data_IF_410699909124
#
_entry.id   IF_410699909124
#
_cell.length_a   1.000
_cell.length_b   1.000
_cell.length_c   1.000
_cell.angle_alpha   90.00
_cell.angle_beta   90.00
_cell.angle_gamma   90.00
#
_symmetry.space_group_name_H-M   'P 1'
#
loop_
_entity.id
_entity.type
_entity.pdbx_description
1 polymer ?
#
# COMPACT_ATOMS: atom_id res chain seq x y z
N UNK A 1 42.41 -23.51 7.10
CA UNK A 1 42.31 -23.24 5.56
C UNK A 1 40.76 -22.62 6.04
N UNK A 2 40.38 -21.64 5.58
CA UNK A 2 39.38 -20.71 5.98
C UNK A 2 38.97 -20.99 4.13
N UNK A 3 38.07 -21.65 4.53
CA UNK A 3 37.51 -21.03 2.89
C UNK A 3 36.60 -19.83 2.79
N UNK A 4 36.78 -19.15 2.02
CA UNK A 4 36.13 -17.55 1.36
C UNK A 4 34.79 -18.54 0.69
N UNK A 5 33.87 -18.15 1.48
CA UNK A 5 32.34 -18.34 0.38
C UNK A 5 32.89 -16.76 -0.21
N UNK A 6 33.34 -17.26 -1.57
CA UNK A 6 32.31 -16.07 -2.20
C UNK A 6 31.48 -16.16 -3.04
N UNK A 7 30.29 -15.78 -2.60
CA UNK A 7 29.34 -15.28 -3.20
C UNK A 7 29.51 -14.43 -4.17
N UNK A 8 29.35 -15.48 -5.62
CA UNK A 8 29.48 -14.23 -6.53
C UNK A 8 28.26 -13.58 -6.98
N UNK A 9 28.81 -12.09 -7.10
CA UNK A 9 28.19 -10.95 -7.44
C UNK A 9 27.25 -10.74 -8.01
N UNK A 10 25.82 -11.18 -7.87
CA UNK A 10 24.69 -11.50 -9.30
C UNK A 10 25.03 -10.18 -10.21
N UNK A 11 25.19 -10.28 -11.43
CA UNK A 11 25.37 -9.37 -12.04
C UNK A 11 24.05 -9.08 -12.85
N UNK A 12 23.40 -8.21 -12.17
CA UNK A 12 22.12 -7.65 -12.76
C UNK A 12 22.60 -7.05 -14.08
N UNK A 13 21.77 -7.79 -15.10
CA UNK A 13 21.76 -7.07 -16.33
C UNK A 13 21.26 -5.54 -16.56
N UNK A 14 21.95 -4.86 -17.56
CA UNK A 14 21.83 -3.00 -17.11
C UNK A 14 20.20 -2.71 -17.59
N UNK A 15 20.08 -3.57 -18.68
CA UNK A 15 18.04 -3.15 -18.55
C UNK A 15 17.31 -3.12 -17.34
N UNK A 16 17.45 -4.66 -16.82
CA UNK A 16 16.88 -5.03 -15.35
C UNK A 16 17.15 -4.05 -14.49
N UNK A 17 18.37 -3.33 -14.37
CA UNK A 17 18.99 -2.50 -13.78
C UNK A 17 17.73 -0.78 -13.66
N UNK A 18 17.81 -0.70 -15.08
CA UNK A 18 16.91 0.53 -15.25
C UNK A 18 16.02 0.08 -15.19
N UNK A 19 15.29 -0.63 -15.49
CA UNK A 19 13.73 -1.03 -15.13
C UNK A 19 13.32 -0.67 -13.56
N UNK A 20 14.57 -1.44 -12.94
CA UNK A 20 14.16 -1.02 -11.42
C UNK A 20 14.35 0.37 -10.72
N UNK A 21 14.94 1.21 -11.72
CA UNK A 21 15.17 1.71 -10.91
C UNK A 21 13.90 3.06 -11.11
N UNK A 22 13.45 3.11 -12.49
CA UNK A 22 12.06 2.88 -12.54
C UNK A 22 11.20 2.55 -11.96
N UNK A 23 11.24 1.41 -11.76
CA UNK A 23 10.53 1.06 -10.65
C UNK A 23 9.91 1.56 -9.54
N UNK A 24 11.51 1.79 -8.83
CA UNK A 24 11.39 2.51 -7.17
C UNK A 24 10.82 3.84 -7.34
N UNK A 25 11.48 4.74 -8.40
CA UNK A 25 10.88 6.28 -9.13
C UNK A 25 9.37 6.54 -8.93
N UNK A 26 8.83 5.49 -9.70
CA UNK A 26 7.24 5.34 -9.85
C UNK A 26 7.05 5.46 -8.18
N UNK A 27 7.61 4.24 -7.62
CA UNK A 27 6.51 3.85 -6.09
C UNK A 27 7.09 5.07 -5.50
N UNK A 28 7.85 5.98 -5.64
CA UNK A 28 8.25 7.50 -5.06
C UNK A 28 7.47 8.03 -4.66
N UNK A 29 7.06 8.17 -6.40
CA UNK A 29 6.08 9.70 -6.55
C UNK A 29 4.45 8.80 -6.33
N UNK A 30 4.42 7.79 -6.17
CA UNK A 30 3.32 7.03 -5.89
C UNK A 30 3.17 7.18 -4.32
N UNK A 31 4.20 7.71 -3.20
CA UNK A 31 4.08 7.58 -1.85
C UNK A 31 4.28 8.89 -1.76
N UNK A 32 4.80 10.04 -2.46
CA UNK A 32 4.63 10.93 -2.39
C UNK A 32 3.78 12.22 -2.61
N UNK A 33 2.52 11.00 -3.30
CA UNK A 33 1.32 11.84 -3.77
C UNK A 33 1.67 12.77 -5.06
N UNK A 34 2.89 12.44 -5.67
CA UNK A 34 3.47 13.17 -7.34
C UNK A 34 2.66 12.35 -8.30
N UNK A 35 1.01 12.51 -8.72
CA UNK A 35 0.28 11.92 -9.65
C UNK A 35 0.96 12.17 -11.17
N UNK A 36 1.62 13.13 -11.43
CA UNK A 36 2.04 13.67 -12.80
C UNK A 36 3.75 12.77 -12.83
N UNK A 37 4.49 12.64 -11.72
CA UNK A 37 5.56 12.14 -12.12
C UNK A 37 5.24 10.73 -11.92
N UNK A 38 4.46 9.79 -10.97
CA UNK A 38 4.16 8.71 -10.98
C UNK A 38 3.27 8.52 -12.96
N UNK A 39 2.95 9.38 -13.31
CA UNK A 39 2.00 9.50 -14.91
C UNK A 39 3.64 9.18 -15.79
N UNK A 40 4.56 10.15 -15.76
CA UNK A 40 5.58 10.38 -16.22
C UNK A 40 6.28 8.92 -16.13
N UNK A 41 6.59 8.83 -14.92
CA UNK A 41 7.38 7.18 -15.09
C UNK A 41 6.18 5.88 -16.04
N UNK A 42 5.18 5.98 -15.54
CA UNK A 42 4.29 5.19 -16.04
C UNK A 42 4.25 5.13 -17.78
N UNK A 43 4.53 6.32 -18.05
CA UNK A 43 4.78 6.37 -19.93
C UNK A 43 5.73 5.90 -20.09
N UNK A 44 7.47 6.05 -19.16
CA UNK A 44 8.06 5.75 -19.71
C UNK A 44 8.40 4.02 -19.84
N UNK A 45 8.05 3.54 -18.43
CA UNK A 45 7.72 2.33 -18.60
C UNK A 45 7.16 1.60 -19.57
N UNK A 46 5.63 2.29 -20.16
CA UNK A 46 5.19 1.72 -21.22
C UNK A 46 5.59 1.91 -22.39
N UNK A 47 6.70 2.71 -22.85
CA UNK A 47 7.87 3.08 -23.91
C UNK A 47 8.53 2.54 -24.14
N UNK A 48 9.31 1.65 -23.34
CA UNK A 48 10.94 1.41 -22.90
C UNK A 48 10.91 -0.55 -22.10
N UNK A 49 9.86 -0.58 -21.50
CA UNK A 49 9.63 -1.69 -21.12
C UNK A 49 8.12 -2.71 -21.31
N UNK A 50 7.19 -1.87 -21.66
CA UNK A 50 6.11 -2.95 -21.27
C UNK A 50 5.66 -3.32 -23.01
N UNK A 51 6.39 -3.02 -24.25
CA UNK A 51 6.25 -3.31 -24.98
C UNK A 51 6.78 -4.94 -25.12
N UNK A 52 7.98 -5.43 -24.44
CA UNK A 52 8.31 -6.28 -24.54
C UNK A 52 7.77 -7.42 -23.64
N UNK A 53 6.64 -7.27 -23.00
CA UNK A 53 6.17 -8.10 -22.02
C UNK A 53 4.65 -8.64 -22.45
N UNK A 54 5.00 -9.78 -22.05
CA UNK A 54 4.19 -10.81 -22.49
C UNK A 54 2.55 -10.57 -21.37
N UNK A 55 1.46 -10.64 -22.55
CA UNK A 55 0.23 -10.24 -21.29
C UNK A 55 0.18 -11.17 -19.92
N UNK A 56 1.08 -12.14 -19.72
CA UNK A 56 0.62 -12.76 -18.58
C UNK A 56 1.87 -11.58 -17.32
N UNK A 57 2.97 -11.09 -17.87
CA UNK A 57 3.82 -10.32 -17.38
C UNK A 57 3.11 -8.79 -17.10
N UNK A 58 2.35 -8.32 -17.91
CA UNK A 58 1.45 -7.09 -17.73
C UNK A 58 0.60 -7.63 -16.72
N UNK A 59 -0.22 -8.70 -16.35
CA UNK A 59 -1.15 -8.64 -16.04
C UNK A 59 -0.46 -9.18 -14.55
N UNK A 60 0.45 -9.41 -14.23
CA UNK A 60 1.22 -10.19 -12.72
C UNK A 60 2.02 -8.50 -12.40
N UNK A 61 2.21 -7.78 -13.49
CA UNK A 61 2.86 -6.14 -13.09
C UNK A 61 1.63 -5.44 -12.53
N UNK A 62 0.50 -5.35 -12.97
CA UNK A 62 -0.75 -5.03 -13.01
C UNK A 62 -1.08 -5.58 -11.03
N UNK A 63 -1.27 -6.82 -10.78
CA UNK A 63 -1.47 -7.36 -9.27
C UNK A 63 -0.52 -6.59 -8.37
N UNK A 64 0.51 -6.58 -8.91
CA UNK A 64 1.82 -6.43 -8.08
C UNK A 64 2.19 -4.56 -7.78
N UNK A 65 1.70 -4.22 -8.49
CA UNK A 65 1.25 -2.32 -8.63
C UNK A 65 -0.03 -2.43 -7.95
N UNK A 66 -0.93 -2.98 -8.08
CA UNK A 66 -2.28 -2.85 -6.82
C UNK A 66 -1.82 -3.52 -5.81
N UNK A 67 -1.23 -4.36 -5.62
CA UNK A 67 -0.54 -4.85 -4.08
C UNK A 67 0.10 -3.75 -3.05
N UNK A 68 0.95 -3.10 -4.02
CA UNK A 68 1.88 -2.05 -3.79
C UNK A 68 1.49 -0.45 -3.24
N UNK A 69 0.20 -0.18 -3.96
CA UNK A 69 -0.65 1.05 -4.03
C UNK A 69 -1.67 0.28 -3.03
N UNK A 70 -1.86 -0.70 -2.57
CA UNK A 70 -2.48 -0.69 -1.44
C UNK A 70 -2.08 -1.05 -0.53
N UNK A 71 -0.38 -1.33 0.13
CA UNK A 71 0.62 -0.95 1.33
C UNK A 71 0.15 0.17 1.19
N UNK A 72 0.54 1.44 0.29
CA UNK A 72 0.93 3.12 0.98
C UNK A 72 -0.27 3.68 1.05
N UNK A 73 -1.11 2.60 0.40
CA UNK A 73 -2.82 3.61 1.14
C UNK A 73 -2.97 3.40 2.96
N UNK A 74 -2.97 1.54 3.19
CA UNK A 74 -2.40 0.84 4.82
C UNK A 74 -1.39 2.10 5.17
N UNK A 75 -0.39 2.16 5.12
CA UNK A 75 0.79 3.26 5.90
C UNK A 75 0.38 4.64 6.08
N UNK A 76 -0.55 4.63 5.44
CA UNK A 76 -1.05 6.71 5.33
C UNK A 76 -2.74 6.51 6.52
N UNK A 77 -2.71 4.97 6.99
CA UNK A 77 -3.58 4.65 8.23
C UNK A 77 -5.11 4.84 7.76
N UNK A 78 -5.15 4.34 6.35
CA UNK A 78 -6.28 3.75 5.90
C UNK A 78 -6.90 2.04 6.77
N UNK A 79 -7.98 2.43 7.02
CA UNK A 79 -8.62 1.30 7.62
C UNK A 79 -8.40 -0.38 6.71
N UNK A 80 -7.36 -1.11 6.71
CA UNK A 80 -6.94 -1.98 6.25
C UNK A 80 -8.31 -2.69 5.53
N UNK A 81 -9.47 -3.06 6.18
CA UNK A 81 -9.91 -3.64 5.36
C UNK A 81 -10.95 -3.34 3.82
N UNK A 82 -10.79 -1.79 4.58
CA UNK A 82 -11.36 -1.01 3.25
C UNK A 82 -10.35 -0.49 2.14
N UNK A 83 -9.39 -1.06 2.85
CA UNK A 83 -8.22 -1.21 1.34
C UNK A 83 -7.95 -2.40 1.31
N UNK A 84 -8.18 -3.75 2.00
CA UNK A 84 -8.15 -4.89 1.14
C UNK A 84 -9.34 -5.13 -0.10
N UNK A 85 -10.93 -4.77 0.52
CA UNK A 85 -11.80 -4.65 -0.19
C UNK A 85 -11.69 -4.12 -1.54
N UNK A 86 -11.22 -2.60 -1.21
CA UNK A 86 -10.24 -1.85 -2.55
C UNK A 86 -9.09 -2.62 -3.33
N UNK A 87 -8.54 -2.91 -3.11
CA UNK A 87 -7.46 -4.07 -3.38
C UNK A 87 -8.06 -5.34 -4.35
N UNK A 88 -9.26 -5.94 -3.75
CA UNK A 88 -9.80 -7.05 -4.15
C UNK A 88 -10.58 -6.39 -5.69
N UNK A 89 -11.11 -5.73 -5.79
CA UNK A 89 -12.31 -4.55 -6.56
C UNK A 89 -11.04 -4.60 -7.91
N UNK A 90 -9.57 -3.67 -7.77
CA UNK A 90 -8.72 -3.70 -8.50
C UNK A 90 -8.29 -5.23 -9.26
N UNK A 91 -7.99 -6.66 -8.33
CA UNK A 91 -7.49 -7.30 -8.82
C UNK A 91 -8.59 -7.98 -9.69
N UNK A 92 -9.78 -7.95 -9.65
CA UNK A 92 -10.66 -8.25 -10.71
C UNK A 92 -10.55 -8.13 -12.16
N UNK A 93 -10.53 -6.94 -12.40
CA UNK A 93 -9.81 -5.63 -13.66
C UNK A 93 -9.10 -6.83 -14.57
N UNK A 94 -8.04 -7.20 -13.81
CA UNK A 94 -6.76 -8.10 -14.63
C UNK A 94 -7.12 -9.19 -15.51
N UNK A 95 -8.43 -9.41 -15.73
CA UNK A 95 -8.92 -10.65 -16.61
C UNK A 95 -9.42 -9.31 -17.84
N UNK A 96 -9.93 -8.26 -17.59
CA UNK A 96 -10.02 -7.33 -18.84
C UNK A 96 -8.24 -6.37 -19.66
N UNK A 97 -7.10 -7.03 -18.91
CA UNK A 97 -6.14 -6.66 -19.80
C UNK A 97 -6.12 -7.66 -20.74
N UNK A 98 -5.75 -7.10 -22.26
CA UNK A 98 -5.72 -7.60 -23.43
C UNK A 98 -4.65 -7.60 -24.32
N UNK A 99 -3.75 -6.01 -23.83
CA UNK A 99 -2.55 -5.31 -24.50
C UNK A 99 -2.19 -4.47 -23.68
N UNK A 100 -1.16 -3.96 -24.39
CA UNK A 100 -0.39 -2.51 -23.48
C UNK A 100 -1.15 -1.71 -22.76
N UNK A 101 -2.12 -1.14 -23.84
CA UNK A 101 -2.89 -0.30 -23.65
C UNK A 101 -3.84 -0.42 -23.01
N UNK A 102 -4.62 -1.52 -22.50
CA UNK A 102 -5.31 -1.85 -21.82
C UNK A 102 -4.84 -1.53 -20.28
N UNK A 103 -3.87 -2.57 -20.39
CA UNK A 103 -2.74 -2.55 -19.17
C UNK A 103 -2.41 -1.24 -18.41
N UNK A 104 -2.15 -0.24 -19.20
CA UNK A 104 -1.88 1.19 -18.75
C UNK A 104 -3.28 1.82 -18.32
N UNK A 105 -3.82 1.19 -19.54
CA UNK A 105 -5.29 2.45 -18.30
C UNK A 105 -5.57 2.12 -17.23
N UNK A 106 -6.05 0.88 -17.27
CA UNK A 106 -6.39 0.08 -15.72
C UNK A 106 -5.20 0.21 -14.63
N UNK A 107 -4.29 0.81 -15.09
CA UNK A 107 -2.90 0.82 -14.00
C UNK A 107 -3.24 2.13 -13.59
N UNK A 108 -3.34 3.17 -14.79
CA UNK A 108 -3.43 4.54 -14.17
C UNK A 108 -5.66 4.81 -13.45
N UNK A 109 -6.42 3.90 -13.80
CA UNK A 109 -7.20 4.27 -13.22
C UNK A 109 -7.34 3.45 -11.64
N UNK A 110 -6.31 2.64 -11.62
CA UNK A 110 -5.79 2.29 -10.28
C UNK A 110 -5.33 3.13 -9.70
N UNK A 111 -4.16 4.38 -10.01
CA UNK A 111 -3.14 4.90 -9.23
C UNK A 111 -4.22 6.13 -9.11
N UNK A 112 -4.88 6.65 -9.78
CA UNK A 112 -5.86 7.81 -9.44
C UNK A 112 -6.72 7.62 -8.27
N UNK A 113 -7.17 6.08 -8.28
CA UNK A 113 -8.30 5.56 -7.01
C UNK A 113 -7.65 5.51 -5.62
N UNK A 114 -6.46 5.23 -5.94
CA UNK A 114 -5.46 5.05 -4.83
C UNK A 114 -5.28 6.21 -4.29
N UNK A 115 -4.92 7.45 -5.63
CA UNK A 115 -4.45 8.86 -4.94
C UNK A 115 -5.48 9.81 -4.67
N UNK A 116 -6.79 9.27 -5.05
CA UNK A 116 -8.12 10.29 -4.38
C UNK A 116 -7.38 10.15 -2.76
N UNK A 117 -7.06 9.36 -1.91
CA UNK A 117 -7.04 9.19 -1.12
C UNK A 117 -6.12 10.08 0.29
N UNK A 118 -4.91 10.62 -0.58
CA UNK A 118 -3.94 11.78 -0.21
C UNK A 118 -4.62 12.83 -0.34
N UNK A 119 -5.28 13.42 -0.36
CA UNK A 119 -5.72 14.73 -0.25
C UNK A 119 -7.20 14.41 0.59
N UNK A 120 -7.96 13.37 1.02
CA UNK A 120 -9.27 13.07 1.24
C UNK A 120 -8.73 13.26 2.76
N UNK A 121 -7.46 13.18 3.06
CA UNK A 121 -7.74 13.45 5.01
C UNK A 121 -6.61 14.20 5.52
N UNK A 122 -7.51 15.45 6.06
CA UNK A 122 -6.69 16.55 6.44
C UNK A 122 -5.92 15.29 7.67
N UNK A 123 -4.63 15.90 8.38
CA UNK A 123 -4.58 15.45 9.52
C UNK A 123 -4.88 15.84 10.86
N UNK A 124 -6.09 15.96 10.74
CA UNK A 124 -6.86 16.64 11.52
C UNK A 124 -8.28 15.68 11.78
N UNK A 125 -8.47 14.25 10.99
CA UNK A 125 -9.77 13.79 11.76
C UNK A 125 -9.44 12.89 12.42
N UNK A 126 -8.57 12.61 13.29
CA UNK A 126 -8.49 11.78 14.39
C UNK A 126 -7.20 12.25 15.17
N UNK A 127 -7.76 12.70 16.37
CA UNK A 127 -6.87 13.04 17.64
C UNK A 127 -5.78 12.30 17.89
N UNK A 128 -4.35 12.55 18.56
CA UNK A 128 -3.06 11.53 17.99
C UNK A 128 -3.07 10.79 19.17
N UNK A 129 -4.39 10.81 19.99
CA UNK A 129 -5.21 9.51 21.01
C UNK A 129 -5.28 8.17 20.30
N UNK A 130 -6.38 8.66 19.31
CA UNK A 130 -6.69 7.77 18.04
C UNK A 130 -6.24 7.07 17.26
N UNK A 131 -4.92 7.97 16.86
CA UNK A 131 -4.04 7.44 16.05
C UNK A 131 -3.06 6.65 16.66
N UNK A 132 -2.32 6.87 17.73
CA UNK A 132 -1.89 5.98 18.26
C UNK A 132 -3.07 5.16 18.98
N UNK A 133 -4.11 4.79 18.97
CA UNK A 133 -4.59 3.80 19.09
C UNK A 133 -4.75 2.70 17.88
N UNK A 134 -5.11 3.24 17.14
CA UNK A 134 -5.29 2.80 15.71
C UNK A 134 -3.46 1.87 14.82
N UNK A 135 -2.66 2.65 15.17
CA UNK A 135 -1.11 1.86 15.04
C UNK A 135 -0.79 1.16 16.33
N UNK A 136 -1.22 0.89 17.69
CA UNK A 136 -1.02 0.25 18.53
C UNK A 136 -1.64 -1.42 18.25
N UNK A 137 -3.10 -1.34 17.24
CA UNK A 137 -4.00 -2.27 16.64
C UNK A 137 -3.10 -3.06 15.74
N UNK A 138 -2.42 -2.14 14.58
CA UNK A 138 -2.00 -2.62 13.65
C UNK A 138 -0.40 -3.15 13.93
N UNK A 139 0.31 -2.83 14.85
CA UNK A 139 1.84 -3.70 15.08
C UNK A 139 1.01 -4.53 16.58
N UNK A 140 0.33 -5.12 16.54
CA UNK A 140 -0.55 -6.01 17.23
C UNK A 140 -1.35 -7.14 16.75
N UNK A 141 -1.71 -7.12 15.64
CA UNK A 141 -2.56 -7.80 14.93
C UNK A 141 -2.18 -9.17 14.85
N UNK A 142 -1.38 -9.99 15.63
CA UNK A 142 -0.87 -10.97 15.56
C UNK A 142 -1.52 -11.96 16.86
N UNK A 143 -1.20 -10.24 18.24
CA UNK A 143 -1.99 -11.20 19.16
C UNK A 143 -3.25 -10.50 19.83
N UNK A 144 -4.26 -11.63 20.70
CA UNK A 144 -4.92 -10.44 21.00
C UNK A 144 -4.93 -9.08 21.58
N UNK A 145 -5.70 -8.29 21.27
CA UNK A 145 -5.88 -7.09 21.14
C UNK A 145 -7.05 -6.12 22.15
N UNK A 146 -6.30 -6.34 23.72
CA UNK A 146 -7.47 -5.55 24.46
C UNK A 146 -7.53 -3.93 24.59
N UNK A 147 -8.73 -3.48 25.26
CA UNK A 147 -8.19 -2.21 25.65
C UNK A 147 -7.43 -1.92 26.83
N UNK A 148 -7.63 -3.12 27.60
CA UNK A 148 -6.10 -3.41 28.57
C UNK A 148 -5.51 -3.28 28.21
N UNK A 149 -4.59 -3.84 27.10
CA UNK A 149 -3.06 -3.61 26.58
C UNK A 149 -3.29 -2.72 26.40
N UNK A 150 -4.26 -1.89 25.53
CA UNK A 150 -3.48 -0.66 25.25
C UNK A 150 -3.86 0.56 25.44
N UNK A 151 -4.48 0.51 26.90
CA UNK A 151 -4.76 1.43 28.21
C UNK A 151 -2.95 1.43 28.75
N UNK A 152 -2.47 0.12 29.12
CA UNK A 152 -1.20 0.26 29.82
C UNK A 152 0.22 0.94 28.70
N UNK A 153 0.01 0.77 27.29
CA UNK A 153 0.67 0.89 26.34
C UNK A 153 0.80 2.68 26.17
N UNK A 154 -0.80 3.16 26.38
CA UNK A 154 -1.02 4.22 25.92
C UNK A 154 -0.84 5.64 27.39
N UNK A 155 -0.56 4.57 28.29
CA UNK A 155 -0.95 5.78 29.28
C UNK A 155 -2.47 6.22 29.41
N UNK A 156 -3.21 6.16 29.30
CA UNK A 156 -4.91 6.04 29.08
C UNK A 156 -5.88 5.33 29.75
N UNK A 157 -6.67 5.73 30.35
CA UNK A 157 -7.79 4.61 31.24
C UNK A 157 -8.59 3.90 29.88
N UNK A 158 -9.08 2.55 30.27
CA UNK A 158 -9.61 1.67 28.86
C UNK A 158 -11.05 2.53 28.40
N UNK A 159 -11.47 2.89 29.76
CA UNK A 159 -13.19 3.73 29.17
C UNK A 159 -13.07 4.92 28.56
N UNK A 160 -11.66 5.73 28.64
CA UNK A 160 -11.61 6.94 27.98
C UNK A 160 -11.81 6.55 26.54
N UNK A 161 -10.71 5.59 26.49
CA UNK A 161 -10.19 4.94 24.70
C UNK A 161 -11.18 4.89 24.14
N UNK A 162 -11.77 3.68 24.68
CA UNK A 162 -13.03 3.12 24.02
C UNK A 162 -14.02 4.20 23.79
N UNK A 163 -14.08 4.88 24.68
CA UNK A 163 -15.34 5.94 24.17
C UNK A 163 -14.70 7.30 23.00
N UNK A 164 -13.72 7.65 23.21
CA UNK A 164 -12.76 8.23 22.27
C UNK A 164 -12.60 8.20 20.79
N UNK A 165 -12.40 6.70 20.54
CA UNK A 165 -12.00 5.57 19.77
C UNK A 165 -13.29 5.77 19.27
N UNK A 166 -14.71 5.28 19.44
CA UNK A 166 -15.95 4.93 19.72
C UNK A 166 -16.23 6.35 18.53
N UNK A 167 -15.79 7.72 19.18
CA UNK A 167 -16.41 8.94 18.98
C UNK A 167 -15.83 9.63 17.52
N UNK A 168 -14.52 8.87 17.30
CA UNK A 168 -13.71 9.46 16.63
C UNK A 168 -13.89 8.07 14.99
N UNK A 169 -14.36 7.42 15.09
CA UNK A 169 -13.81 6.25 14.45
C UNK A 169 -15.61 5.75 13.91
N UNK A 170 -16.20 6.12 14.94
CA UNK A 170 -17.78 5.07 14.89
C UNK A 170 -17.44 3.65 14.89
N UNK A 171 -16.19 2.92 15.26
CA UNK A 171 -16.50 1.64 15.69
C UNK A 171 -15.87 1.32 17.17
N UNK A 172 -16.18 -0.14 17.54
CA UNK A 172 -15.41 -0.25 19.22
C UNK A 172 -14.32 -1.05 18.51
N UNK A 173 -13.48 -0.96 19.52
CA UNK A 173 -12.29 -1.67 19.95
C UNK A 173 -12.31 -3.42 19.00
N UNK A 174 -13.53 -3.84 20.08
CA UNK A 174 -13.59 -5.19 19.74
C UNK A 174 -14.07 -5.22 18.52
N UNK A 175 -14.97 -4.63 17.88
CA UNK A 175 -14.94 -4.68 16.41
C UNK A 175 -14.03 -5.36 15.56
N UNK A 176 -13.00 -4.08 15.74
CA UNK A 176 -12.49 -4.14 14.64
C UNK A 176 -11.22 -5.12 14.44
N UNK A 177 -11.02 -5.68 15.93
CA UNK A 177 -10.33 -6.45 16.79
C UNK A 177 -10.38 -7.96 16.09
N UNK A 178 -11.63 -8.31 16.17
CA UNK A 178 -12.24 -9.82 15.90
C UNK A 178 -12.13 -10.16 14.01
N UNK A 179 -11.16 -10.30 13.77
CA UNK A 179 -11.01 -10.78 12.37
C UNK A 179 -10.08 -11.79 12.43
#
# INVERSE_FOLDING_TARGET
>A
MKKKNTIEAYVIPEEIGEFYKLELLFFCHIKDNNQKGAHIVLTNMTKYFFQDFSLQELKAYYISMVTLLARVEMEQGQPVHLVFEKQRHYFGFSDSIFDVNSAVDLMWKAILSFFHCFHAYPKNKYSMLVSSMLNYIEEHLHEPITLKKMSVFLGQHEKYLGRKFLKETNYTVKKICVA
#
